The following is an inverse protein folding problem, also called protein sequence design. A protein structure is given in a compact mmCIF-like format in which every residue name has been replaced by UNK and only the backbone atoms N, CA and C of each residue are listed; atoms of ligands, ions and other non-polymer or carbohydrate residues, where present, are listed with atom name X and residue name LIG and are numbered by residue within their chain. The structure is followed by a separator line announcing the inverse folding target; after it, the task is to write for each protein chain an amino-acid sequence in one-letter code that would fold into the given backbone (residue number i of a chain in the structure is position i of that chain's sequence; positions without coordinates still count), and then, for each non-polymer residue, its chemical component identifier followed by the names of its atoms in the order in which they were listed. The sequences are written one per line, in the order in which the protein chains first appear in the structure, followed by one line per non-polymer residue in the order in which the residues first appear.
data_IF_484202785509
#
_entry.id   IF_484202785509
#
_cell.length_a   1.000
_cell.length_b   1.000
_cell.length_c   1.000
_cell.angle_alpha   90.00
_cell.angle_beta   90.00
_cell.angle_gamma   90.00
#
_symmetry.space_group_name_H-M   'P 1'
#
loop_
_entity.id
_entity.type
_entity.pdbx_description
1 polymer ?
#
# COMPACT_ATOMS: atom_id res chain seq x y z
N UNK A 1 69.48 30.81 47.14
CA UNK A 1 67.85 31.17 47.45
C UNK A 1 66.74 29.89 46.48
N UNK A 2 66.53 29.19 46.83
CA UNK A 2 65.39 28.33 46.00
C UNK A 2 64.12 28.71 45.89
N UNK A 3 63.34 29.12 44.78
CA UNK A 3 61.99 29.38 44.35
C UNK A 3 61.65 28.54 43.38
N UNK A 4 61.26 27.22 43.44
CA UNK A 4 59.88 26.45 43.14
C UNK A 4 58.96 26.35 41.95
N UNK A 5 59.65 25.65 41.17
CA UNK A 5 58.55 25.37 40.11
C UNK A 5 57.22 25.17 40.19
N UNK A 6 56.39 26.10 40.03
CA UNK A 6 54.72 25.25 39.90
C UNK A 6 54.33 24.84 37.98
N UNK A 7 54.30 23.91 38.44
CA UNK A 7 53.75 22.48 36.99
C UNK A 7 51.85 23.09 36.84
N UNK A 8 51.97 23.86 35.60
CA UNK A 8 50.37 24.01 35.24
C UNK A 8 49.90 22.50 34.93
N UNK A 9 49.31 22.01 35.48
CA UNK A 9 48.69 20.69 35.29
C UNK A 9 47.43 21.16 33.84
N UNK A 10 47.14 21.07 32.34
CA UNK A 10 46.52 20.99 31.67
C UNK A 10 45.02 20.07 31.97
N UNK A 11 43.93 20.18 32.40
CA UNK A 11 42.95 19.49 32.28
C UNK A 11 42.63 19.18 31.26
N UNK A 12 42.50 17.73 30.61
CA UNK A 12 42.11 17.39 29.00
C UNK A 12 40.40 17.58 29.64
N UNK A 13 39.79 18.63 29.00
CA UNK A 13 38.19 18.24 28.88
C UNK A 13 37.76 17.21 27.75
N UNK A 14 37.35 15.91 28.21
CA UNK A 14 37.07 14.92 27.16
C UNK A 14 35.76 15.33 26.96
N UNK A 15 35.43 15.33 25.52
CA UNK A 15 34.45 15.90 24.90
C UNK A 15 33.41 14.40 25.16
N UNK A 16 32.64 14.43 25.49
CA UNK A 16 31.54 13.87 25.76
C UNK A 16 30.49 13.72 24.81
N UNK A 17 30.46 13.06 23.91
CA UNK A 17 29.73 12.32 22.28
C UNK A 17 28.47 12.37 23.39
N UNK A 18 27.79 13.35 23.52
CA UNK A 18 25.65 12.87 23.59
C UNK A 18 25.38 11.69 23.07
N UNK A 19 25.41 10.36 23.33
CA UNK A 19 24.54 9.84 22.78
C UNK A 19 23.23 10.46 23.22
N UNK A 20 22.37 11.04 22.03
CA UNK A 20 20.70 10.90 22.22
C UNK A 20 20.44 9.69 22.61
N UNK A 21 19.16 9.68 23.95
CA UNK A 21 18.74 8.33 24.24
C UNK A 21 17.90 7.92 22.98
N UNK A 22 17.83 6.72 22.46
CA UNK A 22 17.36 6.14 21.59
C UNK A 22 15.79 6.42 22.13
N UNK A 23 15.15 7.26 21.43
CA UNK A 23 13.28 7.27 21.53
C UNK A 23 13.14 6.15 21.27
N UNK A 24 12.41 5.43 22.63
CA UNK A 24 11.85 4.14 22.41
C UNK A 24 10.23 4.00 21.89
N UNK A 25 9.99 5.26 21.59
CA UNK A 25 8.57 5.48 21.25
C UNK A 25 8.53 6.10 19.44
N UNK A 26 10.35 6.23 19.13
CA UNK A 26 10.42 6.72 17.58
C UNK A 26 9.87 5.67 16.67
N UNK A 27 9.46 5.70 15.98
CA UNK A 27 9.03 5.02 14.89
C UNK A 27 10.24 4.71 14.17
N UNK A 28 10.94 3.83 13.82
CA UNK A 28 11.85 3.63 13.03
C UNK A 28 11.46 3.65 11.78
N UNK A 29 12.61 4.22 10.84
CA UNK A 29 12.17 4.46 9.51
C UNK A 29 12.14 3.35 8.49
N UNK A 30 11.00 2.81 7.19
CA UNK A 30 11.22 1.93 7.04
C UNK A 30 12.49 1.86 5.85
N UNK A 31 12.87 0.78 6.23
CA UNK A 31 14.08 0.39 5.48
C UNK A 31 13.92 0.46 3.75
N UNK A 32 14.96 1.13 3.29
CA UNK A 32 15.41 1.24 2.04
C UNK A 32 15.13 -0.15 1.36
N UNK A 33 14.10 -0.08 0.42
CA UNK A 33 14.07 -1.62 -0.55
C UNK A 33 15.22 -2.03 -1.27
N UNK A 34 15.78 -3.27 -1.37
CA UNK A 34 16.26 -3.38 -2.29
C UNK A 34 15.78 -3.62 -3.45
N UNK A 35 16.20 -2.71 -4.75
CA UNK A 35 15.35 -2.76 -6.02
C UNK A 35 16.86 -3.11 -7.06
N UNK A 36 16.49 -4.16 -7.93
CA UNK A 36 17.00 -4.97 -8.66
C UNK A 36 16.51 -5.09 -10.45
N UNK A 37 17.15 -4.55 -11.62
CA UNK A 37 16.20 -4.39 -12.63
C UNK A 37 16.94 -6.11 -13.37
N UNK A 38 15.77 -6.89 -13.37
CA UNK A 38 16.22 -8.65 -13.43
C UNK A 38 16.04 -9.02 -14.97
N UNK A 39 15.26 -7.57 -15.74
CA UNK A 39 15.32 -7.62 -17.03
C UNK A 39 14.80 -6.18 -17.74
N UNK A 40 15.34 -5.91 -18.72
CA UNK A 40 14.85 -4.42 -19.33
C UNK A 40 13.36 -3.86 -18.86
N UNK A 41 13.20 -3.17 -18.21
CA UNK A 41 11.96 -2.47 -17.73
C UNK A 41 11.02 -3.45 -16.87
N UNK A 42 11.81 -4.35 -15.85
CA UNK A 42 11.61 -5.12 -15.31
C UNK A 42 11.98 -5.31 -14.06
N UNK A 43 11.18 -4.66 -13.04
CA UNK A 43 12.54 -4.44 -11.66
C UNK A 43 11.09 -5.17 -10.49
N UNK A 44 12.31 -5.63 -9.54
CA UNK A 44 12.12 -6.21 -8.51
C UNK A 44 12.56 -5.41 -7.23
N UNK A 45 11.48 -5.33 -6.11
CA UNK A 45 11.31 -4.26 -5.45
C UNK A 45 10.98 -5.34 -3.98
N UNK A 46 11.63 -5.88 -3.08
CA UNK A 46 11.41 -6.72 -2.25
C UNK A 46 10.71 -7.93 -2.75
N UNK A 47 9.11 -7.88 -2.39
CA UNK A 47 8.39 -9.05 -2.92
C UNK A 47 7.34 -8.49 -3.83
N UNK A 48 7.32 -7.50 -4.56
CA UNK A 48 6.93 -6.84 -5.44
C UNK A 48 7.35 -6.20 -6.80
N UNK A 49 7.16 -7.15 -8.15
CA UNK A 49 7.20 -7.25 -9.24
C UNK A 49 6.87 -5.83 -9.94
N UNK A 50 7.53 -5.40 -11.07
CA UNK A 50 7.09 -4.34 -11.45
C UNK A 50 7.37 -4.52 -12.62
N UNK A 51 6.60 -4.12 -13.99
CA UNK A 51 6.44 -4.33 -15.12
C UNK A 51 6.23 -2.83 -16.03
N UNK A 52 7.19 -2.19 -16.61
CA UNK A 52 7.05 -0.73 -17.07
C UNK A 52 5.94 -1.04 -18.13
N UNK A 53 6.82 -2.10 -19.34
CA UNK A 53 5.64 -1.88 -20.24
C UNK A 53 4.47 -2.32 -20.52
N UNK A 54 4.29 -3.09 -19.12
CA UNK A 54 2.80 -3.13 -18.40
C UNK A 54 1.83 -2.10 -18.25
N UNK A 55 2.49 -0.87 -17.68
CA UNK A 55 2.28 -0.32 -16.51
C UNK A 55 1.76 -1.05 -15.24
N UNK A 56 2.04 -2.03 -14.81
CA UNK A 56 1.36 -3.03 -13.87
C UNK A 56 2.62 -3.02 -12.72
N UNK A 57 2.46 -3.27 -11.73
CA UNK A 57 2.76 -4.32 -10.31
C UNK A 57 2.11 -5.21 -9.76
N UNK A 58 3.08 -6.42 -9.48
CA UNK A 58 2.27 -7.34 -9.03
C UNK A 58 3.29 -7.82 -7.76
N UNK A 59 2.09 -8.98 -6.77
CA UNK A 59 3.18 -9.02 -5.16
C UNK A 59 1.86 -10.60 -5.13
N UNK A 60 2.37 -11.67 -4.25
CA UNK A 60 2.02 -12.41 -3.77
C UNK A 60 0.75 -12.27 -2.33
N UNK A 61 -0.56 -12.60 -2.53
CA UNK A 61 -1.24 -12.56 -1.25
C UNK A 61 -2.44 -14.25 -1.44
N UNK A 62 -2.45 -14.62 -0.24
CA UNK A 62 -3.52 -15.52 0.19
C UNK A 62 -4.85 -15.05 0.52
N UNK A 63 -6.06 -15.85 0.26
CA UNK A 63 -7.10 -15.70 0.98
C UNK A 63 -7.08 -15.56 2.13
N UNK A 64 -7.78 -14.58 2.91
CA UNK A 64 -7.61 -14.72 4.56
C UNK A 64 -8.98 -14.83 4.93
N UNK A 65 -10.11 -14.37 4.28
CA UNK A 65 -11.51 -14.46 5.06
C UNK A 65 -12.91 -15.06 3.56
N UNK A 66 -13.12 -15.47 3.81
CA UNK A 66 -14.95 -15.79 2.94
C UNK A 66 -16.30 -15.34 3.33
N UNK A 67 -16.51 -15.27 4.72
CA UNK A 67 -17.90 -14.20 5.34
C UNK A 67 -17.32 -13.17 6.23
N UNK A 68 -18.30 -12.28 6.44
CA UNK A 68 -17.92 -11.48 7.54
C UNK A 68 -17.90 -10.03 6.77
N UNK A 69 -17.80 -8.65 7.96
CA UNK A 69 -17.79 -7.71 7.45
C UNK A 69 -16.42 -7.18 6.95
N UNK A 70 -16.14 -6.54 5.65
CA UNK A 70 -15.26 -5.82 5.01
C UNK A 70 -14.72 -4.45 5.41
N UNK A 71 -13.54 -4.34 5.21
CA UNK A 71 -13.15 -2.45 5.25
C UNK A 71 -11.85 -3.11 3.90
N UNK A 72 -11.53 -3.60 4.05
CA UNK A 72 -10.27 -3.90 3.32
C UNK A 72 -9.92 -5.58 2.13
N UNK A 73 -9.58 -5.25 1.42
CA UNK A 73 -9.19 -6.42 0.28
C UNK A 73 -8.15 -6.79 0.44
N UNK A 74 -6.97 -6.00 1.05
CA UNK A 74 -5.64 -6.51 0.55
C UNK A 74 -5.04 -5.52 2.02
N UNK A 75 -4.45 -6.54 2.89
CA UNK A 75 -3.84 -5.88 4.28
C UNK A 75 -2.42 -6.88 4.06
N UNK A 76 -1.42 -6.67 4.87
CA UNK A 76 -0.40 -6.88 5.78
C UNK A 76 -1.01 -7.98 6.79
N UNK A 77 -0.07 -9.15 6.77
CA UNK A 77 -0.41 -9.99 8.20
C UNK A 77 -0.15 -9.08 9.70
N UNK A 78 0.25 -7.38 9.58
CA UNK A 78 0.11 -6.69 10.98
C UNK A 78 -1.15 -5.90 10.26
N UNK A 79 -1.53 -5.91 9.70
CA UNK A 79 -3.08 -4.47 9.39
C UNK A 79 -4.23 -5.45 9.85
N UNK A 80 -5.22 -4.65 9.83
CA UNK A 80 -6.65 -5.55 9.80
C UNK A 80 -7.12 -6.63 9.40
N UNK A 81 -6.26 -7.84 9.80
CA UNK A 81 -6.65 -9.25 8.97
C UNK A 81 -7.85 -9.62 9.14
N UNK A 82 -8.79 -9.49 10.18
CA UNK A 82 -10.03 -9.94 10.55
C UNK A 82 -11.26 -8.86 9.44
N UNK A 83 -10.80 -8.31 9.18
CA UNK A 83 -12.06 -7.68 7.76
C UNK A 83 -10.96 -7.04 6.92
N UNK A 84 -10.34 -8.13 6.20
CA UNK A 84 -9.83 -8.05 5.12
C UNK A 84 -9.89 -9.56 4.34
N UNK A 85 -9.64 -9.16 2.91
CA UNK A 85 -10.05 -10.64 2.60
C UNK A 85 -9.03 -11.23 1.74
N UNK A 86 -8.00 -10.23 1.67
CA UNK A 86 -6.35 -10.94 1.51
C UNK A 86 -5.39 -10.35 2.38
N UNK A 87 -4.70 -11.59 2.72
CA UNK A 87 -3.07 -10.99 3.30
C UNK A 87 -2.22 -11.00 2.07
N UNK A 88 -0.72 -10.46 2.17
CA UNK A 88 -0.02 -10.43 1.73
C UNK A 88 1.29 -10.25 2.47
N UNK A 89 2.66 -10.85 2.21
CA UNK A 89 4.00 -10.35 2.39
C UNK A 89 4.65 -9.40 1.62
N UNK A 90 3.90 -8.35 1.13
CA UNK A 90 4.19 -7.23 0.21
C UNK A 90 4.24 -6.16 1.33
N UNK A 91 5.55 -5.69 1.95
CA UNK A 91 5.51 -4.47 2.71
C UNK A 91 4.83 -3.33 1.92
N UNK A 92 4.07 -2.43 2.21
CA UNK A 92 3.51 -1.17 1.79
C UNK A 92 4.36 -0.50 1.20
N UNK A 93 5.68 -0.03 1.72
CA UNK A 93 6.80 0.69 1.48
C UNK A 93 7.34 0.43 0.19
N UNK A 94 7.49 -1.16 -0.20
CA UNK A 94 7.51 -1.76 -1.66
C UNK A 94 6.67 -1.42 -2.64
N UNK A 95 5.63 -1.54 -2.24
CA UNK A 95 4.15 -1.01 -3.25
C UNK A 95 4.04 0.29 -3.75
N UNK A 96 4.88 1.22 -2.49
CA UNK A 96 4.73 2.59 -2.96
C UNK A 96 5.92 2.45 -3.88
N UNK A 97 6.95 2.17 -3.31
CA UNK A 97 8.07 2.97 -4.44
C UNK A 97 7.96 2.29 -5.90
N UNK A 98 7.64 1.13 -6.14
CA UNK A 98 6.69 0.45 -6.93
C UNK A 98 6.01 0.88 -7.77
N UNK A 99 5.01 1.68 -7.26
CA UNK A 99 4.09 2.56 -7.75
C UNK A 99 4.81 4.02 -8.61
N UNK A 100 5.44 4.71 -7.56
CA UNK A 100 6.00 5.74 -7.81
C UNK A 100 7.41 5.31 -9.18
N UNK A 101 8.01 4.20 -9.30
CA UNK A 101 9.00 3.89 -10.63
C UNK A 101 7.98 3.63 -11.62
N UNK A 102 6.88 3.36 -11.88
CA UNK A 102 5.42 3.72 -12.82
C UNK A 102 5.66 4.65 -12.88
N UNK A 103 5.89 5.85 -12.46
CA UNK A 103 5.48 7.17 -13.03
C UNK A 103 4.09 7.45 -12.04
N UNK A 104 3.66 6.37 -11.40
CA UNK A 104 2.00 7.07 -11.22
C UNK A 104 1.96 7.71 -9.61
N UNK A 105 0.88 8.69 -10.38
CA UNK A 105 0.83 9.89 -9.49
C UNK A 105 -0.29 9.60 -8.19
N UNK A 106 -0.08 9.43 -6.94
CA UNK A 106 -0.81 9.90 -5.68
C UNK A 106 -1.98 11.36 -5.41
N UNK A 107 -2.28 11.28 -3.98
CA UNK A 107 -3.04 12.47 -4.28
C UNK A 107 -2.77 13.35 -4.01
N UNK A 108 -1.39 13.74 -3.76
CA UNK A 108 -0.54 14.90 -3.80
C UNK A 108 -0.89 15.68 -2.82
N UNK A 109 -0.93 14.49 -1.34
CA UNK A 109 -0.95 15.06 -0.14
C UNK A 109 -2.05 15.56 0.26
N UNK A 110 -3.54 15.58 -1.14
CA UNK A 110 -5.24 15.80 -0.45
C UNK A 110 -5.56 14.70 0.25
N UNK A 111 -6.41 14.62 1.12
CA UNK A 111 -6.89 14.08 2.14
C UNK A 111 -8.02 13.56 0.95
N UNK A 112 -8.31 12.53 0.81
CA UNK A 112 -9.95 11.60 0.26
C UNK A 112 -10.80 11.97 1.45
N UNK A 113 -11.78 12.90 0.41
CA UNK A 113 -12.97 13.26 1.33
C UNK A 113 -14.04 12.36 1.92
N UNK A 114 -14.52 12.32 2.96
CA UNK A 114 -15.64 11.55 3.51
C UNK A 114 -16.90 11.52 2.80
N UNK A 115 -17.33 12.45 2.06
CA UNK A 115 -18.28 12.63 1.17
C UNK A 115 -17.80 12.02 0.11
N UNK A 116 -18.50 10.58 -0.25
CA UNK A 116 -18.59 9.15 -1.11
C UNK A 116 -18.72 9.79 -2.80
N UNK A 117 -19.76 10.83 -2.57
CA UNK A 117 -19.79 11.31 -4.04
C UNK A 117 -18.36 12.10 -4.22
N UNK A 118 -18.02 12.50 -3.95
CA UNK A 118 -16.57 13.25 -4.22
C UNK A 118 -15.30 12.43 -5.07
N UNK A 119 -14.98 13.01 -6.03
CA UNK A 119 -13.44 11.86 -5.92
C UNK A 119 -12.58 11.76 -5.36
N UNK A 120 -12.07 10.57 -5.42
CA UNK A 120 -10.48 10.36 -4.49
C UNK A 120 -9.63 10.86 -5.41
N UNK A 121 -8.35 11.42 -4.53
CA UNK A 121 -7.32 12.26 -5.40
C UNK A 121 -6.52 10.58 -5.92
N UNK A 122 -5.72 11.20 -7.01
CA UNK A 122 -4.93 10.24 -7.08
C UNK A 122 -5.55 9.73 -8.86
N UNK A 123 -4.02 8.81 -9.34
CA UNK A 123 -4.77 7.73 -10.61
C UNK A 123 -5.28 7.08 -10.61
N UNK A 124 -5.67 6.28 -11.57
CA UNK A 124 -6.99 5.38 -11.25
C UNK A 124 -6.37 4.05 -11.65
N UNK A 125 -6.08 3.18 -11.29
CA UNK A 125 -6.24 1.95 -11.17
C UNK A 125 -7.35 0.45 -11.52
N UNK A 126 -6.68 -0.23 -12.37
CA UNK A 126 -7.64 -1.71 -12.11
C UNK A 126 -6.83 -3.16 -11.21
N UNK A 127 -7.35 -3.64 -10.49
CA UNK A 127 -6.96 -4.71 -9.70
C UNK A 127 -7.58 -6.11 -9.96
N UNK A 128 -6.47 -6.87 -10.44
CA UNK A 128 -6.85 -8.39 -10.81
C UNK A 128 -6.22 -9.29 -9.54
N UNK A 129 -6.73 -10.40 -9.38
CA UNK A 129 -6.50 -12.06 -8.45
C UNK A 129 -6.24 -12.77 -9.49
N UNK A 130 -4.71 -13.10 -9.40
CA UNK A 130 -4.68 -14.06 -10.18
C UNK A 130 -3.93 -15.37 -9.61
N UNK A 131 -4.59 -16.68 -9.66
CA UNK A 131 -4.31 -17.61 -8.67
C UNK A 131 -4.87 -19.27 -9.89
N UNK A 132 -4.09 -20.38 -9.17
CA UNK A 132 -4.48 -21.72 -10.03
C UNK A 132 -5.62 -22.77 -9.32
N UNK A 133 -6.37 -22.90 -9.94
CA UNK A 133 -7.29 -24.30 -9.93
C UNK A 133 -6.46 -25.25 -10.03
N UNK A 134 -6.07 -25.81 -9.48
CA UNK A 134 -4.84 -27.22 -9.65
C UNK A 134 -4.21 -26.49 -10.51
N UNK A 135 -4.07 -26.87 -11.98
CA UNK A 135 -2.82 -26.77 -12.94
C UNK A 135 -3.22 -25.76 -13.93
N UNK A 136 -4.75 -25.24 -13.57
CA UNK A 136 -5.32 -24.26 -14.42
C UNK A 136 -5.01 -22.82 -13.91
N UNK A 137 -4.62 -22.05 -14.35
CA UNK A 137 -4.44 -20.25 -14.09
C UNK A 137 -5.68 -20.00 -14.71
N UNK A 138 -6.42 -18.98 -13.53
CA UNK A 138 -7.27 -18.13 -13.73
C UNK A 138 -7.13 -16.82 -12.89
N UNK A 139 -7.91 -16.05 -13.52
CA UNK A 139 -7.58 -14.36 -13.02
C UNK A 139 -9.21 -13.87 -12.89
N UNK A 140 -9.53 -12.84 -12.27
CA UNK A 140 -10.81 -12.62 -11.88
C UNK A 140 -10.49 -11.26 -11.96
N UNK A 141 -10.97 -9.47 -11.68
CA UNK A 141 -11.12 -8.18 -10.75
C UNK A 141 -11.45 -8.64 -9.29
N UNK A 142 -10.86 -7.96 -8.69
CA UNK A 142 -10.69 -8.39 -7.18
C UNK A 142 -12.24 -7.61 -6.37
N UNK A 143 -13.12 -6.98 -7.32
CA UNK A 143 -14.07 -6.19 -7.46
C UNK A 143 -15.08 -7.47 -7.39
N UNK A 144 -14.94 -9.28 -8.34
CA UNK A 144 -16.09 -9.58 -8.05
C UNK A 144 -15.96 -10.31 -6.62
N UNK A 145 -14.39 -10.66 -5.90
CA UNK A 145 -15.28 -10.61 -4.91
C UNK A 145 -15.64 -10.21 -3.85
N UNK A 146 -16.20 -8.88 -4.04
CA UNK A 146 -17.33 -8.41 -2.71
C UNK A 146 -18.41 -8.33 -3.53
N UNK A 147 -19.58 -8.21 -2.47
CA UNK A 147 -21.08 -8.14 -2.44
C UNK A 147 -21.05 -6.80 -1.18
N UNK A 148 -22.57 -6.43 -1.41
CA UNK A 148 -22.87 -5.28 -0.81
C UNK A 148 -24.09 -6.13 0.18
N UNK A 149 -24.08 -5.45 1.63
CA UNK A 149 -24.98 -5.66 2.08
C UNK A 149 -26.90 -5.47 1.94
N UNK A 150 -26.91 -4.23 1.17
CA UNK A 150 -28.07 -3.60 0.64
C UNK A 150 -28.66 -4.24 -0.53
N UNK A 151 -27.59 -5.62 -1.18
CA UNK A 151 -27.85 -6.18 -2.50
C UNK A 151 -27.66 -5.25 -4.03
N UNK A 152 -26.90 -4.15 -3.49
CA UNK A 152 -26.74 -3.75 -5.10
C UNK A 152 -25.84 -3.93 -5.61
N UNK A 153 -25.67 -4.12 -7.12
CA UNK A 153 -24.14 -4.28 -7.68
C UNK A 153 -23.33 -3.47 -6.96
N UNK A 154 -21.92 -4.66 -6.89
CA UNK A 154 -20.56 -3.54 -6.94
C UNK A 154 -20.01 -3.51 -8.65
N UNK A 155 -20.21 -1.81 -8.73
CA UNK A 155 -19.71 -1.57 -10.13
C UNK A 155 -18.65 -1.67 -10.68
N UNK A 156 -17.91 -1.51 -11.54
CA UNK A 156 -16.44 -1.65 -12.73
C UNK A 156 -16.04 -0.74 -12.45
N UNK A 157 -15.77 0.14 -11.32
CA UNK A 157 -15.17 1.38 -11.49
C UNK A 157 -13.64 1.52 -10.39
N UNK A 158 -13.01 1.83 -11.41
CA UNK A 158 -10.85 1.80 -10.67
C UNK A 158 -11.47 2.17 -9.55
N UNK A 159 -10.40 1.80 -9.03
CA UNK A 159 -9.72 1.59 -7.70
C UNK A 159 -9.16 3.10 -8.00
N UNK A 160 -8.55 3.71 -6.73
CA UNK A 160 -7.53 5.27 -6.99
C UNK A 160 -6.05 4.74 -6.17
N UNK A 161 -5.14 4.79 -7.00
CA UNK A 161 -3.61 5.00 -6.23
C UNK A 161 -3.97 6.42 -5.82
N UNK A 162 -4.02 6.69 -4.40
CA UNK A 162 -3.51 7.94 -3.78
C UNK A 162 -2.24 7.67 -3.25
N UNK A 163 -1.72 6.21 -2.71
CA UNK A 163 -0.39 6.65 -2.01
C UNK A 163 -0.73 6.96 -0.67
N UNK A 164 0.01 6.71 0.41
CA UNK A 164 -0.29 6.98 1.51
C UNK A 164 0.27 8.29 2.30
N UNK A 165 -0.01 8.51 3.49
CA UNK A 165 0.51 9.89 4.50
C UNK A 165 1.85 9.37 5.03
N UNK A 166 2.27 10.05 5.14
CA UNK A 166 3.36 10.54 6.37
C UNK A 166 3.09 10.99 7.24
N UNK A 167 3.09 10.86 8.57
CA UNK A 167 2.91 11.10 9.75
C UNK A 167 3.67 11.08 11.06
N UNK A 168 4.03 12.43 11.39
CA UNK A 168 4.97 12.10 12.64
C UNK A 168 6.44 11.05 12.23
N UNK A 169 6.81 11.43 11.00
CA UNK A 169 8.48 10.36 10.44
C UNK A 169 7.62 8.88 9.36
N UNK A 170 6.50 8.76 10.27
CA UNK A 170 5.92 7.60 9.98
C UNK A 170 5.50 7.02 8.51
N UNK A 171 5.33 6.38 7.91
CA UNK A 171 4.84 5.83 6.44
C UNK A 171 3.38 5.41 6.92
N UNK A 172 2.34 5.81 6.39
CA UNK A 172 1.17 4.95 7.36
C UNK A 172 0.73 4.22 6.92
N UNK A 173 0.68 3.32 5.75
CA UNK A 173 0.42 2.71 5.07
C UNK A 173 1.36 1.27 5.63
N UNK A 174 2.93 1.68 6.28
CA UNK A 174 4.08 0.58 6.22
C UNK A 174 3.13 0.21 7.50
N UNK A 175 3.17 1.23 8.74
CA UNK A 175 2.99 1.41 10.02
C UNK A 175 1.16 0.31 10.46
N UNK A 176 0.32 0.58 9.72
CA UNK A 176 -1.23 -0.86 9.68
C UNK A 176 -1.25 -1.31 8.71
N UNK A 177 -0.40 -1.75 8.09
CA UNK A 177 -0.57 -2.63 7.06
C UNK A 177 -1.84 -2.23 6.06
N UNK A 178 -2.20 -1.47 5.94
CA UNK A 178 -3.21 -1.21 4.88
C UNK A 178 -2.77 -0.52 3.30
N UNK A 179 -3.32 -1.81 2.77
CA UNK A 179 -2.61 -1.40 1.07
C UNK A 179 -4.04 -1.04 0.15
N UNK A 180 -5.09 -2.46 0.41
CA UNK A 180 -6.21 -2.19 -0.62
C UNK A 180 -7.56 -1.83 0.18
N UNK A 181 -7.94 -0.52 0.22
CA UNK A 181 -9.14 -0.24 1.22
C UNK A 181 -10.37 -0.50 0.77
N UNK A 182 -11.44 -0.65 0.99
CA UNK A 182 -12.89 -0.56 1.01
C UNK A 182 -13.40 0.68 1.39
N UNK A 183 -13.62 1.59 2.64
CA UNK A 183 -13.64 2.41 2.74
C UNK A 183 -12.84 3.52 2.80
N UNK A 184 -13.24 4.49 3.15
CA UNK A 184 -12.45 5.69 3.16
C UNK A 184 -11.13 5.94 4.12
N UNK A 185 -10.19 5.38 3.70
CA UNK A 185 -8.97 5.39 4.47
C UNK A 185 -7.35 6.18 3.42
N UNK A 186 -7.23 7.40 4.57
CA UNK A 186 -6.31 7.97 3.94
C UNK A 186 -4.61 7.57 4.37
N UNK A 187 -4.82 6.38 5.47
CA UNK A 187 -3.48 5.46 5.40
C UNK A 187 -3.36 4.44 4.12
N UNK A 188 -4.55 3.67 3.93
CA UNK A 188 -4.12 2.73 2.64
C UNK A 188 -3.79 3.88 1.44
N UNK A 189 -3.03 2.92 0.47
CA UNK A 189 -2.54 3.23 -1.08
C UNK A 189 -3.27 3.82 -1.87
N UNK A 190 -4.34 2.46 -2.08
CA UNK A 190 -5.61 2.52 -3.15
C UNK A 190 -6.75 2.42 -2.22
N UNK A 191 -7.39 3.32 -2.71
CA UNK A 191 -8.75 3.88 -1.84
C UNK A 191 -10.08 2.90 -3.34
N UNK A 192 -11.07 2.74 -2.62
CA UNK A 192 -12.16 2.37 -3.27
C UNK A 192 -13.23 3.83 -3.78
N UNK A 193 -13.56 3.87 -5.34
CA UNK A 193 -14.27 5.12 -5.58
C UNK A 193 -15.53 5.32 -5.54
N UNK A 194 -16.02 3.39 -5.23
CA UNK A 194 -17.30 3.55 -5.42
C UNK A 194 -18.25 3.77 -4.19
N UNK A 195 -19.69 4.59 -4.58
CA UNK A 195 -20.65 4.84 -3.43
C UNK A 195 -20.59 3.63 -2.20
N UNK A 196 -20.83 4.06 -1.20
CA UNK A 196 -21.09 3.39 0.05
C UNK A 196 -19.78 2.95 0.64
N UNK A 197 -18.05 3.77 -0.07
CA UNK A 197 -16.90 3.76 0.72
C UNK A 197 -17.18 4.18 2.23
N UNK A 198 -18.25 5.25 2.95
CA UNK A 198 -18.44 5.98 3.97
C UNK A 198 -18.81 4.94 5.14
N UNK A 199 -19.22 3.73 4.60
CA UNK A 199 -20.38 2.67 5.21
C UNK A 199 -19.12 1.79 5.70
N UNK A 200 -18.38 1.09 7.05
CA UNK A 200 -17.76 0.16 7.20
C UNK A 200 -18.36 -1.36 7.19
N UNK A 201 -20.29 -1.21 7.37
CA UNK A 201 -20.79 -2.48 7.76
C UNK A 201 -21.19 -2.57 6.22
N UNK A 202 -21.08 -2.40 5.12
CA UNK A 202 -21.81 -2.19 3.47
C UNK A 202 -21.30 -3.41 2.70
N UNK A 203 -19.54 -3.89 3.35
CA UNK A 203 -18.99 -4.92 2.51
C UNK A 203 -18.94 -6.25 3.25
N UNK A 204 -18.77 -7.41 2.04
CA UNK A 204 -19.38 -8.55 2.27
C UNK A 204 -18.27 -9.47 1.45
N UNK A 205 -17.58 -10.70 1.98
CA UNK A 205 -17.21 -11.34 0.90
C UNK A 205 -17.83 -12.06 -0.56
N UNK A 206 -18.06 -12.25 -1.76
CA UNK A 206 -18.95 -12.84 -2.51
C UNK A 206 -18.40 -14.08 -2.92
N UNK A 207 -19.37 -15.04 -2.42
CA UNK A 207 -18.33 -16.43 -2.07
C UNK A 207 -17.96 -17.24 -3.19
N UNK A 208 -19.03 -16.90 -4.55
CA UNK A 208 -19.37 -17.47 -5.62
C UNK A 208 -17.93 -17.20 -6.80
N UNK A 209 -16.86 -17.85 -6.65
CA UNK A 209 -15.79 -17.64 -7.81
C UNK A 209 -14.52 -16.94 -6.69
N UNK A 210 -15.07 -17.15 -5.41
CA UNK A 210 -13.69 -16.66 -4.72
C UNK A 210 -12.99 -18.06 -4.24
N UNK A 211 -11.23 -17.86 -4.63
CA UNK A 211 -10.67 -19.42 -4.18
C UNK A 211 -10.72 -19.71 -2.48
N UNK A 212 -10.89 -20.81 -2.33
CA UNK A 212 -10.96 -21.30 -1.29
C UNK A 212 -9.82 -20.53 0.02
N UNK A 213 -10.21 -20.41 1.15
CA UNK A 213 -9.46 -20.05 2.01
C UNK A 213 -8.10 -20.71 2.33
N UNK A 214 -7.24 -19.98 2.82
CA UNK A 214 -5.71 -20.03 2.13
C UNK A 214 -4.99 -20.25 1.13
N UNK A 215 -6.23 -20.29 0.23
CA UNK A 215 -5.91 -19.95 -1.31
C UNK A 215 -4.52 -19.32 -1.62
N UNK A 216 -2.84 -19.40 -2.13
CA UNK A 216 -2.13 -18.35 -2.36
C UNK A 216 -2.56 -18.04 -4.12
N UNK A 217 -2.04 -16.78 -4.11
CA UNK A 217 -2.16 -15.88 -5.85
C UNK A 217 -1.54 -15.03 -5.35
N UNK A 218 -1.52 -14.05 -6.70
CA UNK A 218 -0.64 -12.87 -7.12
C UNK A 218 -1.75 -12.04 -7.11
N UNK A 219 -1.42 -10.60 -6.24
CA UNK A 219 -2.74 -9.35 -6.77
C UNK A 219 -1.69 -8.32 -8.01
N UNK A 220 -2.61 -8.11 -8.53
CA UNK A 220 -1.86 -7.70 -10.01
C UNK A 220 -2.52 -6.35 -10.03
N UNK A 221 -1.61 -4.80 -10.15
CA UNK A 221 -2.38 -3.87 -9.93
C UNK A 221 -2.09 -3.20 -11.13
N UNK A 222 -2.36 -2.55 -12.40
CA UNK A 222 -2.74 -1.80 -13.50
C UNK A 222 -2.98 -0.58 -13.32
N UNK A 223 -2.09 0.48 -13.84
CA UNK A 223 -1.92 2.00 -13.95
C UNK A 223 -2.69 2.06 -15.06
N UNK A 224 -4.19 2.76 -14.86
CA UNK A 224 -4.74 3.06 -16.42
C UNK A 224 -4.07 4.30 -17.31
N UNK A 225 -4.20 3.90 -18.07
CA UNK A 225 -3.71 5.14 -19.34
C UNK A 225 -4.54 6.34 -19.60
N UNK A 226 -3.89 7.71 -18.64
CA UNK A 226 -4.75 8.27 -18.98
C UNK A 226 -4.98 8.82 -20.28
N UNK A 227 -5.97 8.87 -20.74
CA UNK A 227 -6.32 8.99 -22.38
C UNK A 227 -5.98 10.33 -22.31
N UNK A 228 -5.04 10.96 -22.59
CA UNK A 228 -4.79 12.34 -22.89
C UNK A 228 -5.90 13.06 -23.62
N UNK A 229 -6.74 13.90 -22.92
CA UNK A 229 -7.74 14.79 -24.18
C UNK A 229 -6.30 15.53 -25.00
N UNK A 230 -6.40 14.66 -26.73
CA UNK A 230 -5.50 15.47 -27.41
C UNK A 230 -6.14 16.83 -27.31
N UNK A 231 -4.63 17.66 -27.43
CA UNK A 231 -4.67 19.25 -27.39
C UNK A 231 -4.92 19.10 -28.92
N UNK A 232 -6.23 18.60 -29.09
CA UNK A 232 -6.88 19.51 -30.56
C UNK A 232 -7.68 20.69 -30.12
N UNK A 233 -7.45 22.28 -30.32
CA UNK A 233 -8.33 23.38 -31.01
C UNK A 233 -7.86 23.81 -29.52
N UNK A 234 -7.11 24.80 -29.44
CA UNK A 234 -7.09 26.05 -30.54
C UNK A 234 -5.96 26.86 -31.03
#
# INVERSE_FOLDING_TARGET
MKFLQFTVLSICAGLWLNAQPKDIFGSEPPKKPDITETAPGVFQVGTVKLVKAKNEISFPASVNMNEGPMEYLVVTGKGKTHESLMVTSAEPFHVQVAMLLLNCKGSDGRLIPENDTKPVPGEKVVIEFHWKEGKKPKKAPIEKFVQRVDKKPVGNDPFVFNGSRMFEGSFLAQRDGSIVSLITDNAAQFNNTRQGRADDELWRPQPRGLPALDSNGTVVIRVMKNVEKSKDSQ
#
